data_IF_036216763576
#
_entry.id   IF_036216763576
#
_cell.length_a   1.000
_cell.length_b   1.000
_cell.length_c   1.000
_cell.angle_alpha   90.00
_cell.angle_beta   90.00
_cell.angle_gamma   90.00
#
_symmetry.space_group_name_H-M   'P 1'
#
loop_
_entity.id
_entity.type
_entity.pdbx_description
1 polymer ?
#
# COMPACT_ATOMS: atom_id res chain seq x y z
N UNK A 1 1.11 20.21 34.36
CA UNK A 1 -0.04 19.77 33.56
C UNK A 1 0.15 18.64 33.80
N UNK A 2 -0.87 17.27 33.94
CA UNK A 2 -1.06 16.20 34.09
C UNK A 2 -1.29 15.54 31.83
N UNK A 3 -1.27 14.51 31.83
CA UNK A 3 -1.89 14.60 30.27
C UNK A 3 -3.27 14.22 30.22
N UNK A 4 -4.00 14.41 31.14
CA UNK A 4 -5.72 14.81 31.57
C UNK A 4 -5.80 15.99 31.13
N UNK A 5 -5.57 16.97 31.40
CA UNK A 5 -5.53 18.05 31.21
C UNK A 5 -5.19 18.92 30.07
N UNK A 6 -4.89 17.74 28.95
CA UNK A 6 -4.39 18.32 27.14
C UNK A 6 -5.84 18.09 26.71
N UNK A 7 -5.60 18.81 25.48
CA UNK A 7 -6.90 18.97 24.96
C UNK A 7 -5.80 17.84 23.01
N UNK A 8 -6.21 16.84 22.75
CA UNK A 8 -5.37 16.43 21.58
C UNK A 8 -6.21 16.31 20.78
N UNK A 9 -5.31 17.02 19.70
CA UNK A 9 -6.09 16.79 17.88
C UNK A 9 -5.38 16.50 17.28
N UNK A 10 -5.84 15.13 16.68
CA UNK A 10 -5.61 14.57 15.59
C UNK A 10 -5.61 15.27 14.05
N UNK A 11 -4.31 15.58 13.87
CA UNK A 11 -4.32 16.32 12.40
C UNK A 11 -3.76 15.24 11.09
N UNK A 12 -3.82 13.92 10.99
CA UNK A 12 -3.60 12.76 10.04
C UNK A 12 -4.16 11.73 10.50
N UNK A 13 -5.84 11.71 10.22
CA UNK A 13 -6.75 10.57 10.17
C UNK A 13 -6.63 10.27 9.05
N UNK A 14 -6.75 8.45 8.89
CA UNK A 14 -6.59 7.75 7.61
C UNK A 14 -7.84 6.68 7.95
N UNK A 15 -8.61 6.42 6.74
CA UNK A 15 -9.50 5.85 6.51
C UNK A 15 -9.54 4.62 5.54
N UNK A 16 -10.01 3.35 5.48
CA UNK A 16 -9.96 2.38 5.12
C UNK A 16 -11.46 2.17 4.45
N UNK A 17 -11.51 2.36 2.87
CA UNK A 17 -12.82 2.83 1.98
C UNK A 17 -12.87 0.70 1.69
N UNK A 18 -13.95 0.73 1.28
CA UNK A 18 -14.55 -0.41 0.60
C UNK A 18 -14.00 -0.51 -0.65
N UNK A 19 -14.05 -1.84 -1.32
CA UNK A 19 -13.31 -2.52 -2.67
C UNK A 19 -14.01 -1.67 -3.52
N UNK A 20 -15.04 -1.36 -3.56
CA UNK A 20 -15.97 -0.89 -4.70
C UNK A 20 -16.48 1.26 -4.71
N UNK A 21 -15.49 1.30 -3.76
CA UNK A 21 -15.59 3.00 -3.13
C UNK A 21 -15.53 3.96 -4.55
N UNK A 22 -14.45 3.77 -5.43
CA UNK A 22 -14.19 4.41 -6.50
C UNK A 22 -15.26 4.03 -8.07
N UNK A 23 -15.56 2.93 -8.05
CA UNK A 23 -16.48 2.53 -9.05
C UNK A 23 -17.89 3.09 -8.51
N UNK A 24 -18.17 3.30 -7.43
CA UNK A 24 -19.56 3.95 -7.54
C UNK A 24 -19.89 5.47 -7.87
N UNK A 25 -18.65 5.93 -7.42
CA UNK A 25 -18.84 7.50 -7.09
C UNK A 25 -18.17 8.17 -8.66
N UNK A 26 -16.69 7.50 -9.26
CA UNK A 26 -15.93 8.18 -10.48
C UNK A 26 -17.30 7.95 -11.55
N UNK A 27 -17.26 9.22 -12.51
CA UNK A 27 -17.64 9.22 -14.06
C UNK A 27 -17.55 8.15 -14.59
N UNK A 28 -18.53 7.56 -15.62
CA UNK A 28 -18.71 6.67 -16.59
C UNK A 28 -17.78 6.41 -17.13
N UNK A 29 -16.92 7.56 -17.85
CA UNK A 29 -15.72 7.67 -19.18
C UNK A 29 -14.68 7.37 -18.20
N UNK A 30 -14.44 7.14 -16.89
CA UNK A 30 -13.54 7.00 -15.96
C UNK A 30 -13.22 5.54 -15.16
N UNK A 31 -14.38 5.14 -15.76
CA UNK A 31 -14.49 3.82 -14.65
C UNK A 31 -13.06 2.58 -15.54
N UNK A 32 -12.56 2.59 -16.51
CA UNK A 32 -11.65 1.76 -16.68
C UNK A 32 -10.40 2.21 -16.27
N UNK A 33 -10.42 3.67 -15.57
CA UNK A 33 -8.71 4.31 -15.38
C UNK A 33 -9.11 4.30 -13.52
N UNK A 34 -10.55 3.62 -13.43
CA UNK A 34 -10.31 4.15 -11.51
C UNK A 34 -9.55 2.55 -10.76
N UNK A 35 -9.12 3.58 -9.46
CA UNK A 35 -8.37 2.22 -8.52
C UNK A 35 -9.14 1.22 -8.57
N UNK A 36 -9.23 -0.14 -8.62
CA UNK A 36 -9.57 -1.72 -8.23
C UNK A 36 -9.12 -2.23 -7.21
N UNK A 37 -9.67 -3.03 -6.22
CA UNK A 37 -8.74 -3.95 -5.67
C UNK A 37 -9.07 -5.41 -6.39
N UNK A 38 -7.99 -6.18 -6.32
CA UNK A 38 -8.07 -7.55 -6.64
C UNK A 38 -7.34 -8.49 -5.60
N UNK A 39 -8.20 -9.36 -5.35
CA UNK A 39 -7.63 -10.69 -4.40
C UNK A 39 -6.79 -11.73 -4.48
N UNK A 40 -6.16 -11.78 -4.59
CA UNK A 40 -4.59 -12.91 -5.03
C UNK A 40 -4.50 -14.01 -3.70
N UNK A 41 -4.52 -14.73 -3.83
CA UNK A 41 -4.49 -15.70 -2.47
C UNK A 41 -4.88 -15.11 -1.42
N UNK A 42 -5.90 -14.81 -0.89
CA UNK A 42 -6.36 -14.03 0.09
C UNK A 42 -5.47 -12.50 0.70
N UNK A 43 -5.15 -11.98 -0.30
CA UNK A 43 -4.52 -10.64 0.11
C UNK A 43 -4.97 -9.90 -1.35
N UNK A 44 -5.74 -9.19 -0.51
CA UNK A 44 -5.81 -7.81 -1.41
C UNK A 44 -5.25 -6.61 -1.77
N UNK A 45 -4.93 -5.90 -2.89
CA UNK A 45 -4.14 -5.47 -3.31
C UNK A 45 -5.08 -4.43 -4.31
N UNK A 46 -4.53 -3.45 -3.95
CA UNK A 46 -4.72 -1.79 -5.00
C UNK A 46 -3.99 -1.90 -6.22
N UNK A 47 -4.73 -1.53 -7.01
CA UNK A 47 -4.82 -1.86 -8.88
C UNK A 47 -4.76 -0.54 -9.35
N UNK A 48 -3.97 0.25 -9.54
CA UNK A 48 -4.24 1.43 -10.39
C UNK A 48 -3.52 1.74 -11.27
N UNK A 49 -3.79 2.20 -12.72
CA UNK A 49 -3.33 2.61 -14.02
C UNK A 49 -1.96 0.78 -14.72
N UNK A 50 -2.66 -0.03 -13.86
CA UNK A 50 -2.09 -1.52 -14.25
C UNK A 50 -0.99 -1.84 -13.01
N UNK A 51 -0.71 -0.93 -12.21
CA UNK A 51 0.32 -0.91 -11.22
C UNK A 51 -0.36 -1.22 -9.91
N UNK A 52 0.01 -2.31 -9.36
CA UNK A 52 -0.17 -3.08 -7.67
C UNK A 52 0.99 -1.26 -7.14
N UNK A 53 -0.48 -1.22 -6.38
CA UNK A 53 0.24 -0.11 -4.96
C UNK A 53 0.47 -0.73 -4.02
N UNK A 54 1.77 -0.39 -3.48
CA UNK A 54 2.45 -1.09 -2.08
C UNK A 54 1.07 -0.29 -1.02
N UNK A 55 1.86 -1.21 0.34
CA UNK A 55 0.77 -0.19 1.54
C UNK A 55 1.28 1.49 1.58
N UNK A 56 0.52 2.19 1.46
CA UNK A 56 0.98 3.33 1.97
C UNK A 56 0.84 3.46 3.35
N UNK A 57 2.06 2.78 3.88
CA UNK A 57 2.12 3.13 5.08
C UNK A 57 3.64 3.56 5.58
N UNK A 58 3.11 4.97 6.09
CA UNK A 58 4.59 5.42 7.20
C UNK A 58 5.48 6.20 6.27
N UNK A 59 4.86 7.63 5.98
CA UNK A 59 5.83 8.48 6.84
C UNK A 59 5.62 10.04 6.87
N UNK A 60 5.00 9.95 7.98
CA UNK A 60 5.04 11.79 9.16
C UNK A 60 6.30 11.88 9.40
N UNK A 61 7.06 12.72 8.37
CA UNK A 61 8.30 12.87 8.34
C UNK A 61 8.88 14.14 8.03
N UNK A 62 8.22 14.71 9.07
CA UNK A 62 7.59 16.49 8.85
C UNK A 62 9.31 17.00 9.37
N UNK A 63 9.60 16.55 10.38
CA UNK A 63 10.81 16.68 11.19
C UNK A 63 12.04 16.49 11.48
N UNK A 64 12.18 14.95 10.46
CA UNK A 64 13.18 13.87 9.73
C UNK A 64 14.19 14.24 9.05
N UNK A 65 15.26 14.43 9.15
CA UNK A 65 16.42 14.42 7.85
C UNK A 65 16.23 13.88 6.43
N UNK A 66 16.24 14.42 5.79
CA UNK A 66 15.50 13.95 4.39
C UNK A 66 15.92 12.42 4.49
N UNK A 67 17.85 12.38 4.15
CA UNK A 67 18.52 11.24 4.31
C UNK A 67 17.48 9.90 5.13
N UNK A 68 16.83 10.38 6.14
CA UNK A 68 16.34 8.76 6.99
C UNK A 68 14.99 8.36 6.63
N UNK A 69 14.38 9.39 5.41
CA UNK A 69 12.97 9.31 5.41
C UNK A 69 12.69 7.73 4.24
N UNK A 70 14.12 7.09 4.24
CA UNK A 70 14.05 5.84 3.11
C UNK A 70 13.40 4.39 4.48
N UNK A 71 14.11 5.17 5.76
CA UNK A 71 14.07 3.99 6.64
C UNK A 71 13.11 3.51 6.81
N UNK A 72 12.11 4.02 6.81
CA UNK A 72 10.50 3.80 7.37
C UNK A 72 9.84 2.43 6.77
N UNK A 73 9.71 2.48 5.73
CA UNK A 73 8.88 1.55 4.16
C UNK A 73 9.88 0.60 4.48
N UNK A 74 10.95 0.45 4.84
CA UNK A 74 11.74 -1.09 4.69
C UNK A 74 12.01 -2.15 5.70
N UNK A 75 10.90 -1.82 6.47
CA UNK A 75 11.31 -3.01 7.52
C UNK A 75 9.44 -3.91 7.64
N UNK A 76 9.06 -3.81 6.55
CA UNK A 76 7.73 -5.20 6.03
C UNK A 76 8.50 -5.86 4.91
N UNK A 77 10.02 -6.10 5.06
CA UNK A 77 10.09 -7.64 4.50
C UNK A 77 9.34 -8.48 5.21
N UNK A 78 8.01 -9.11 4.82
CA UNK A 78 7.37 -10.07 5.08
C UNK A 78 8.09 -11.52 4.68
N UNK A 79 8.99 -12.19 5.34
CA UNK A 79 9.11 -13.09 5.31
C UNK A 79 8.64 -13.94 3.84
N UNK A 80 8.76 -14.07 2.64
CA UNK A 80 8.76 -15.08 1.76
C UNK A 80 9.58 -15.94 1.80
N UNK A 81 9.08 -16.97 2.27
CA UNK A 81 9.95 -18.53 1.64
C UNK A 81 10.43 -18.53 0.69
N UNK A 82 11.87 -18.68 0.65
CA UNK A 82 13.01 -19.35 -0.49
C UNK A 82 12.18 -20.93 -0.79
N UNK A 83 11.40 -20.59 -1.82
CA UNK A 83 11.25 -21.93 -2.36
C UNK A 83 11.08 -22.53 -3.91
N UNK A 84 12.17 -23.01 -3.66
CA UNK A 84 12.14 -24.05 -5.02
C UNK A 84 11.88 -23.26 -6.47
N UNK A 85 12.83 -22.68 -7.29
CA UNK A 85 13.03 -22.19 -8.64
C UNK A 85 13.31 -24.41 -8.81
N UNK A 86 12.54 -24.93 -8.94
CA UNK A 86 12.98 -26.27 -10.08
C UNK A 86 13.43 -25.37 -11.06
N UNK A 87 14.48 -25.98 -11.57
CA UNK A 87 15.07 -26.11 -12.43
C UNK A 87 14.20 -26.91 -13.94
N UNK A 88 14.08 -25.96 -14.97
CA UNK A 88 13.48 -26.43 -16.05
C UNK A 88 14.37 -25.94 -17.27
N UNK A 89 15.60 -26.80 -17.78
CA UNK A 89 16.46 -26.97 -18.86
C UNK A 89 15.69 -26.54 -19.84
N UNK A 90 15.07 -26.07 -21.38
CA UNK A 90 15.37 -26.61 -22.26
C UNK A 90 15.14 -25.07 -23.52
N UNK A 91 16.01 -24.61 -23.85
CA UNK A 91 15.84 -24.30 -25.13
C UNK A 91 16.89 -24.09 -25.98
N UNK A 92 17.57 -24.87 -26.96
CA UNK A 92 18.74 -24.76 -27.29
C UNK A 92 19.04 -23.50 -28.62
N UNK A 93 19.88 -23.04 -28.70
CA UNK A 93 20.75 -23.01 -30.11
C UNK A 93 22.17 -22.44 -29.51
#
# INVERSE_FOLDING_TARGET
MQAEDLILVSIDDHVVEPPDMFLRHVPAKYKDEAPIVVNENGIDTWMYQGKPQGVSGLNAVVSWPPEEWAKVGKHIEARMPLRSMSRTRSCTS
#
